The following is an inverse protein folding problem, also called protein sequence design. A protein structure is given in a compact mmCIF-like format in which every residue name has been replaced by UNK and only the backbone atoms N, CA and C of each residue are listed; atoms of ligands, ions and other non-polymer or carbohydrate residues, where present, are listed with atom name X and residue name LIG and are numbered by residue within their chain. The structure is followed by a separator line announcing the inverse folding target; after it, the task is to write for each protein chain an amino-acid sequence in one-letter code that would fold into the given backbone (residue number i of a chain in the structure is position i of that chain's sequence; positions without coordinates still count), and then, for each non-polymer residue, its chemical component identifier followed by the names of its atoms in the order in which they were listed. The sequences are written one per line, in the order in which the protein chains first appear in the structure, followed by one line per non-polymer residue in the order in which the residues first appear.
data_IF_535235503488
#
_entry.id   IF_535235503488
#
_cell.length_a   1.000
_cell.length_b   1.000
_cell.length_c   1.000
_cell.angle_alpha   90.00
_cell.angle_beta   90.00
_cell.angle_gamma   90.00
#
_symmetry.space_group_name_H-M   'P 1'
#
loop_
_entity.id
_entity.type
_entity.pdbx_description
1 polymer ?
#
# COMPACT_ATOMS: atom_id res chain seq x y z
N UNK A 1 -12.16 57.26 -19.91
CA UNK A 1 -11.29 58.20 -18.44
C UNK A 1 -9.85 58.11 -18.24
N UNK A 2 -9.20 58.99 -18.32
CA UNK A 2 -7.85 59.38 -18.56
C UNK A 2 -7.47 58.46 -16.97
N UNK A 3 -6.42 57.38 -16.84
CA UNK A 3 -6.00 56.86 -16.05
C UNK A 3 -4.79 57.56 -15.06
N UNK A 4 -5.45 58.14 -13.95
CA UNK A 4 -4.75 58.51 -12.81
C UNK A 4 -3.06 57.77 -12.84
N UNK A 5 -2.20 58.43 -13.25
CA UNK A 5 -0.84 58.13 -12.93
C UNK A 5 -0.11 58.95 -12.20
N UNK A 6 -0.62 58.19 -10.32
CA UNK A 6 0.23 58.14 -9.42
C UNK A 6 1.73 58.70 -8.96
N UNK A 7 2.31 58.99 -8.00
CA UNK A 7 3.65 58.74 -7.70
C UNK A 7 4.37 57.16 -7.95
N UNK A 8 5.30 56.96 -9.09
CA UNK A 8 5.84 55.58 -9.46
C UNK A 8 6.46 55.23 -7.89
N UNK A 9 5.73 53.90 -7.76
CA UNK A 9 6.37 53.22 -6.53
C UNK A 9 7.88 52.38 -7.37
N UNK A 10 9.23 53.11 -6.76
CA UNK A 10 10.29 52.39 -6.40
C UNK A 10 10.51 51.44 -5.89
N UNK A 11 11.15 50.16 -5.98
CA UNK A 11 12.22 50.10 -5.09
C UNK A 11 12.95 50.10 -4.44
N UNK A 12 13.47 49.96 -2.89
CA UNK A 12 14.18 51.00 -2.51
C UNK A 12 15.63 50.82 -3.02
N UNK A 13 16.48 49.61 -2.89
CA UNK A 13 17.22 49.23 -3.44
C UNK A 13 18.03 48.77 -4.81
N UNK A 14 16.94 48.33 -5.82
CA UNK A 14 16.95 48.28 -6.98
C UNK A 14 16.42 49.65 -8.27
N UNK A 15 15.83 50.43 -7.72
CA UNK A 15 15.48 51.42 -8.19
C UNK A 15 14.59 51.13 -9.05
N UNK A 16 14.05 49.83 -8.86
CA UNK A 16 12.79 49.37 -10.42
C UNK A 16 11.62 50.03 -10.17
N UNK A 17 10.92 50.17 -10.91
CA UNK A 17 9.27 50.84 -10.76
C UNK A 17 8.60 49.29 -10.79
N UNK A 18 7.73 49.08 -9.07
CA UNK A 18 6.72 48.30 -9.28
C UNK A 18 5.83 48.46 -9.48
N UNK A 19 5.12 49.79 -9.19
CA UNK A 19 3.56 50.50 -9.55
C UNK A 19 3.59 51.69 -9.29
N UNK A 20 2.17 52.50 -8.61
CA UNK A 20 2.19 53.39 -8.38
C UNK A 20 1.20 53.76 -6.91
N UNK A 21 1.51 54.62 -6.09
CA UNK A 21 0.36 55.25 -5.49
C UNK A 21 -0.93 55.53 -6.01
N UNK A 22 -2.20 54.96 -5.60
CA UNK A 22 -3.17 56.03 -5.63
C UNK A 22 -3.52 56.71 -4.61
N UNK A 23 -4.80 57.71 -5.87
CA UNK A 23 -5.25 58.92 -4.33
C UNK A 23 -5.67 58.80 -3.30
N UNK A 24 -5.71 57.38 -2.93
CA UNK A 24 -5.53 56.91 -1.11
C UNK A 24 -4.49 56.32 -0.35
N UNK A 25 -3.24 57.18 -1.26
CA UNK A 25 -1.84 56.79 -0.74
C UNK A 25 -1.10 55.30 -0.34
N UNK A 26 -2.14 54.48 -1.36
CA UNK A 26 -2.14 53.24 -0.99
C UNK A 26 -1.15 52.54 -2.35
N UNK A 27 0.01 51.89 -2.06
CA UNK A 27 0.37 51.47 -3.62
C UNK A 27 0.32 50.12 -3.80
N UNK A 28 0.16 50.32 -5.38
CA UNK A 28 -0.40 49.37 -5.89
C UNK A 28 0.54 48.84 -6.98
N UNK A 29 0.63 47.39 -7.19
CA UNK A 29 1.15 47.06 -7.63
C UNK A 29 0.86 46.69 -9.43
N UNK A 30 2.36 47.27 -10.61
CA UNK A 30 1.74 47.35 -11.74
C UNK A 30 2.80 45.88 -12.47
N UNK A 31 2.77 45.32 -12.72
CA UNK A 31 3.76 44.52 -13.52
C UNK A 31 3.59 43.74 -14.65
N UNK A 32 4.60 43.08 -15.75
CA UNK A 32 3.98 42.45 -17.04
C UNK A 32 4.79 41.37 -16.71
N UNK A 33 3.77 40.36 -16.68
CA UNK A 33 4.89 38.83 -16.43
C UNK A 33 4.58 38.16 -17.80
N UNK A 34 5.37 37.33 -18.15
CA UNK A 34 5.90 36.79 -18.94
C UNK A 34 6.15 37.01 -20.82
N UNK A 35 7.10 37.72 -20.57
CA UNK A 35 7.77 38.18 -22.03
C UNK A 35 6.81 39.22 -22.69
N UNK A 36 7.54 39.00 -23.91
CA UNK A 36 6.18 39.87 -25.41
C UNK A 36 5.00 39.78 -24.92
N UNK A 37 4.37 38.51 -25.03
CA UNK A 37 2.96 38.45 -24.90
C UNK A 37 2.65 38.12 -23.02
N UNK A 38 3.33 38.40 -22.20
CA UNK A 38 3.00 38.57 -20.62
C UNK A 38 1.75 39.41 -20.64
N UNK A 39 0.98 39.02 -19.63
CA UNK A 39 -0.29 39.30 -18.67
C UNK A 39 0.31 40.29 -17.95
N UNK A 40 -0.54 41.70 -17.95
CA UNK A 40 -0.16 42.99 -17.25
C UNK A 40 -1.11 42.74 -15.94
N UNK A 41 -0.63 42.43 -15.17
CA UNK A 41 -1.19 42.61 -13.26
C UNK A 41 -0.95 43.94 -13.05
N UNK A 42 -2.39 43.96 -12.74
CA UNK A 42 -2.43 45.89 -11.82
C UNK A 42 -3.43 44.89 -10.68
N UNK A 43 -2.63 45.02 -9.15
CA UNK A 43 -3.21 44.65 -7.97
C UNK A 43 -3.10 46.26 -7.09
N UNK A 44 -3.98 45.65 -6.05
CA UNK A 44 -3.81 46.49 -4.84
C UNK A 44 -2.96 46.18 -4.29
N UNK A 45 -1.87 46.59 -3.12
CA UNK A 45 -1.58 45.93 -1.85
C UNK A 45 -2.30 46.18 -0.62
N UNK A 46 -3.17 47.21 -0.78
CA UNK A 46 -3.80 47.87 0.44
C UNK A 46 -2.98 48.36 1.84
N UNK A 47 -1.51 48.61 1.33
CA UNK A 47 -0.89 49.07 1.95
C UNK A 47 -0.37 50.44 1.66
N UNK A 48 -0.02 51.19 2.81
CA UNK A 48 0.32 52.60 2.46
C UNK A 48 1.58 52.84 2.99
N UNK A 49 2.12 51.69 3.66
CA UNK A 49 3.50 51.61 4.16
C UNK A 49 4.24 50.71 3.26
N UNK A 50 5.31 51.49 2.80
CA UNK A 50 6.23 50.85 1.49
C UNK A 50 7.20 49.78 1.86
N UNK A 51 7.46 49.37 3.53
CA UNK A 51 7.86 47.72 3.56
C UNK A 51 7.08 46.66 3.21
N UNK A 52 5.95 47.42 4.05
CA UNK A 52 4.25 46.54 4.15
C UNK A 52 3.92 46.06 2.16
N UNK A 53 4.27 47.17 1.72
CA UNK A 53 3.94 46.68 0.33
C UNK A 53 4.53 45.93 -0.45
N UNK A 54 6.05 46.14 -0.34
CA UNK A 54 6.84 44.97 -0.89
C UNK A 54 6.30 43.92 -0.14
N UNK A 55 6.86 43.25 1.10
CA UNK A 55 6.46 41.92 1.12
C UNK A 55 4.81 41.62 0.28
N UNK A 56 3.59 41.97 -0.03
CA UNK A 56 2.89 42.06 -0.82
C UNK A 56 3.59 41.74 -2.03
N UNK A 57 4.24 42.78 -2.21
CA UNK A 57 4.66 42.44 -3.59
C UNK A 57 5.79 40.70 -3.84
N UNK A 58 6.13 40.80 -3.19
CA UNK A 58 6.87 39.47 -2.89
C UNK A 58 5.44 38.43 -3.08
N UNK A 59 5.14 38.37 -1.99
CA UNK A 59 3.42 37.27 -2.49
C UNK A 59 2.90 37.58 -3.32
N UNK A 60 2.67 38.68 -4.19
CA UNK A 60 2.52 38.17 -5.55
C UNK A 60 3.04 37.51 -6.44
N UNK A 61 4.72 37.79 -6.66
CA UNK A 61 5.51 37.40 -7.50
C UNK A 61 5.54 35.77 -7.44
N UNK A 62 5.40 35.23 -6.46
CA UNK A 62 4.86 33.73 -6.11
C UNK A 62 3.19 32.80 -6.27
N UNK A 63 2.78 33.42 -6.90
CA UNK A 63 1.51 33.02 -7.75
C UNK A 63 0.98 34.65 -7.85
N UNK A 64 1.47 35.23 -9.32
CA UNK A 64 0.73 36.23 -10.01
C UNK A 64 -1.14 36.17 -10.04
N UNK A 65 -1.06 35.22 -10.71
CA UNK A 65 -3.01 35.09 -11.13
C UNK A 65 -3.70 35.05 -9.94
N UNK A 66 -3.40 34.39 -8.77
CA UNK A 66 -4.43 34.28 -7.60
C UNK A 66 -3.85 35.07 -6.25
N UNK A 67 -3.16 36.10 -6.31
CA UNK A 67 -2.47 37.62 -5.14
C UNK A 67 -4.04 38.10 -5.34
N UNK A 68 -5.00 38.02 -3.90
CA UNK A 68 -5.97 38.52 -3.40
C UNK A 68 -5.02 39.97 -2.62
N UNK A 69 -5.85 40.52 -2.67
CA UNK A 69 -5.58 42.08 -1.53
C UNK A 69 -5.76 41.96 0.23
N UNK A 70 -4.83 42.47 0.49
CA UNK A 70 -5.36 42.77 2.43
C UNK A 70 -7.14 43.33 2.39
N UNK A 71 -7.36 44.24 1.93
CA UNK A 71 -8.21 45.27 1.22
C UNK A 71 -9.52 44.37 1.22
N UNK A 72 -9.66 43.12 0.44
CA UNK A 72 -10.17 42.09 -0.54
C UNK A 72 -10.54 41.48 0.94
N UNK A 73 -9.38 40.50 2.24
CA UNK A 73 -9.95 40.20 2.70
C UNK A 73 -10.40 41.21 4.21
N UNK A 74 -10.33 42.24 4.10
CA UNK A 74 -11.06 43.04 5.08
C UNK A 74 -12.23 43.72 4.27
N UNK A 75 -12.91 44.12 3.77
CA UNK A 75 -14.32 43.96 2.84
C UNK A 75 -15.09 42.81 3.36
N UNK A 76 -14.15 41.39 3.16
CA UNK A 76 -14.97 40.51 3.46
C UNK A 76 -15.41 39.97 5.53
N UNK A 77 -14.22 40.59 6.03
CA UNK A 77 -14.83 40.97 7.52
C UNK A 77 -15.35 41.79 7.51
N UNK A 78 -15.85 43.20 7.08
CA UNK A 78 -16.52 44.20 7.62
C UNK A 78 -18.03 44.33 7.49
N UNK A 79 -18.24 43.17 6.30
CA UNK A 79 -19.27 42.64 5.69
C UNK A 79 -20.03 41.47 6.85
N UNK A 80 -19.21 40.84 7.84
CA UNK A 80 -19.45 40.19 8.65
C UNK A 80 -19.73 41.03 9.98
N UNK A 81 -19.50 41.93 10.34
CA UNK A 81 -19.55 42.98 11.37
C UNK A 81 -21.05 43.53 11.38
N UNK A 82 -21.50 43.76 9.99
CA UNK A 82 -22.68 44.67 9.47
C UNK A 82 -24.53 43.88 9.50
N UNK A 83 -23.85 42.54 9.38
CA UNK A 83 -25.95 41.66 9.85
C UNK A 83 -26.31 41.46 8.60
N UNK A 84 -25.38 41.98 7.32
CA UNK A 84 -25.82 41.71 5.87
C UNK A 84 -25.67 40.24 5.48
N UNK A 85 -26.42 39.56 5.64
CA UNK A 85 -26.29 37.80 4.52
C UNK A 85 -24.94 37.78 3.80
N UNK A 86 -23.70 37.64 4.20
CA UNK A 86 -22.91 36.88 3.34
C UNK A 86 -23.32 35.49 2.67
N UNK A 87 -23.94 36.07 1.04
CA UNK A 87 -24.14 34.39 0.65
C UNK A 87 -22.25 33.51 1.13
N UNK A 88 -22.61 32.13 1.02
CA UNK A 88 -21.43 31.17 1.24
C UNK A 88 -20.83 31.89 0.25
N UNK A 89 -19.33 31.69 -0.15
CA UNK A 89 -18.40 31.81 -1.01
C UNK A 89 -19.14 31.10 -2.44
N UNK A 90 -19.26 31.11 -3.55
CA UNK A 90 -19.69 30.03 -4.37
C UNK A 90 -18.67 29.76 -4.89
N UNK A 91 -18.77 28.12 -5.14
CA UNK A 91 -17.12 27.21 -5.38
C UNK A 91 -17.18 27.75 -6.71
N UNK A 92 -16.01 28.71 -6.96
CA UNK A 92 -15.73 29.25 -8.13
C UNK A 92 -15.67 27.81 -9.24
N UNK A 93 -15.25 26.20 -9.17
CA UNK A 93 -15.20 25.34 -9.32
C UNK A 93 -16.10 24.05 -9.63
N UNK A 94 -16.90 23.57 -10.32
CA UNK A 94 -17.75 22.47 -10.02
C UNK A 94 -17.28 21.21 -9.06
N UNK A 95 -18.03 20.74 -8.25
CA UNK A 95 -18.12 20.20 -7.39
C UNK A 95 -17.21 18.27 -7.97
N UNK A 96 -16.01 17.86 -6.85
CA UNK A 96 -16.30 16.87 -7.24
C UNK A 96 -16.38 15.61 -6.48
N UNK A 97 -17.09 14.35 -6.89
CA UNK A 97 -18.12 13.68 -6.01
C UNK A 97 -17.00 12.12 -6.53
N UNK A 98 -16.76 11.58 -5.40
CA UNK A 98 -16.64 10.16 -5.62
C UNK A 98 -17.50 9.06 -6.31
N UNK A 99 -17.30 9.28 -7.36
CA UNK A 99 -18.53 8.14 -8.28
C UNK A 99 -17.92 6.63 -8.71
N UNK A 100 -18.44 5.67 -8.96
CA UNK A 100 -17.76 4.21 -9.94
C UNK A 100 -17.12 4.75 -11.10
N UNK A 101 -17.97 5.80 -11.84
CA UNK A 101 -17.05 5.84 -12.86
C UNK A 101 -15.62 7.02 -12.61
N UNK A 102 -15.47 7.83 -11.53
CA UNK A 102 -14.33 8.13 -11.30
C UNK A 102 -13.15 6.73 -10.86
N UNK A 103 -13.61 6.09 -10.21
CA UNK A 103 -12.72 5.07 -9.36
C UNK A 103 -12.02 4.30 -10.76
N UNK A 104 -13.39 3.90 -11.72
CA UNK A 104 -12.72 3.13 -12.90
C UNK A 104 -12.05 3.69 -13.28
N UNK A 105 -11.76 4.73 -13.96
CA UNK A 105 -10.92 5.78 -14.39
C UNK A 105 -9.94 5.75 -13.78
N UNK A 106 -9.76 6.05 -12.74
CA UNK A 106 -8.27 5.62 -11.91
C UNK A 106 -7.92 4.96 -11.88
N UNK A 107 -8.51 3.45 -11.89
CA UNK A 107 -7.64 2.42 -11.87
C UNK A 107 -7.11 1.88 -13.32
N UNK A 108 -8.19 2.77 -14.46
CA UNK A 108 -7.49 1.98 -15.72
C UNK A 108 -6.45 2.85 -16.03
N UNK A 109 -6.01 4.22 -15.86
CA UNK A 109 -5.25 4.79 -15.36
C UNK A 109 -3.49 4.21 -14.85
N UNK A 110 -4.06 3.81 -13.57
CA UNK A 110 -3.06 2.90 -12.37
C UNK A 110 -2.70 1.90 -12.92
N UNK A 111 -3.48 1.25 -13.90
CA UNK A 111 -3.27 0.56 -14.70
C UNK A 111 -2.27 0.15 -16.21
N UNK A 112 -2.63 1.24 -16.44
CA UNK A 112 -1.81 1.65 -17.89
C UNK A 112 -0.52 1.93 -17.60
N UNK A 113 -0.22 3.03 -16.11
CA UNK A 113 1.10 3.52 -15.53
C UNK A 113 1.99 2.57 -15.02
N UNK A 114 1.25 0.95 -15.15
CA UNK A 114 2.25 0.03 -14.45
C UNK A 114 1.97 0.32 -12.69
N UNK A 115 1.32 1.06 -12.40
CA UNK A 115 1.11 1.34 -10.47
C UNK A 115 -0.24 0.17 -10.32
N UNK A 116 -0.15 -0.91 -10.85
CA UNK A 116 -0.93 -2.07 -10.79
C UNK A 116 -0.54 -3.68 -11.37
N UNK A 117 0.22 -3.72 -10.44
CA UNK A 117 0.88 -5.13 -10.72
C UNK A 117 0.52 -6.55 -10.74
N UNK A 118 -0.88 -6.60 -10.30
CA UNK A 118 -1.52 -7.82 -10.60
C UNK A 118 -3.44 -7.66 -10.16
N UNK A 119 -4.01 -8.60 -10.97
CA UNK A 119 -5.49 -8.58 -10.82
C UNK A 119 -5.93 -8.32 -9.17
N UNK A 120 -5.14 -9.54 -8.18
CA UNK A 120 -5.42 -9.46 -7.58
C UNK A 120 -5.33 -7.59 -6.40
N UNK A 121 -4.38 -6.97 -6.91
CA UNK A 121 -4.07 -5.79 -6.35
C UNK A 121 -5.05 -5.03 -7.19
N UNK A 122 -5.58 -5.06 -8.02
CA UNK A 122 -6.58 -3.87 -8.89
C UNK A 122 -8.18 -4.53 -7.86
N UNK A 123 -8.18 -5.77 -8.04
CA UNK A 123 -9.10 -5.73 -6.71
C UNK A 123 -9.39 -4.96 -5.62
N UNK A 124 -8.46 -5.18 -4.74
CA UNK A 124 -8.33 -4.93 -3.17
C UNK A 124 -8.26 -3.23 -3.73
N UNK A 125 -7.38 -2.49 -4.79
CA UNK A 125 -7.53 -0.89 -4.82
C UNK A 125 -9.19 -0.66 -4.70
N UNK A 126 -10.05 -0.89 -5.71
CA UNK A 126 -11.00 -0.98 -5.86
C UNK A 126 -12.03 -1.51 -5.00
N UNK A 127 -11.91 -2.21 -4.44
CA UNK A 127 -12.67 -2.44 -2.36
C UNK A 127 -12.45 -1.19 -1.38
N UNK A 128 -11.40 -0.86 -1.84
CA UNK A 128 -10.83 0.32 -0.75
C UNK A 128 -11.23 1.92 -0.86
N UNK A 129 -11.65 1.83 -2.58
CA UNK A 129 -12.07 2.99 -3.24
C UNK A 129 -13.82 2.82 -3.41
N UNK A 130 -14.37 1.24 -3.33
CA UNK A 130 -15.69 1.76 -2.69
C UNK A 130 -16.05 1.83 -1.08
N UNK A 131 -15.40 1.21 -0.60
CA UNK A 131 -15.21 1.71 0.87
C UNK A 131 -15.33 3.31 1.10
N UNK A 132 -14.18 4.24 0.22
CA UNK A 132 -13.90 5.41 0.89
C UNK A 132 -16.12 5.91 0.57
N UNK A 133 -16.23 5.73 -1.40
CA UNK A 133 -17.58 6.13 -1.70
C UNK A 133 -18.47 5.82 -1.21
N UNK A 134 -18.97 4.82 -0.29
CA UNK A 134 -19.69 5.05 0.80
C UNK A 134 -19.42 5.76 1.64
N UNK A 135 -17.72 6.50 2.45
CA UNK A 135 -17.98 7.46 3.70
C UNK A 135 -17.74 8.65 3.28
N UNK A 136 -17.74 8.88 1.70
CA UNK A 136 -17.79 10.57 0.98
C UNK A 136 -18.99 10.49 0.17
N UNK A 137 -20.08 9.78 0.52
CA UNK A 137 -21.17 9.80 -0.14
C UNK A 137 -22.03 11.39 -0.09
N UNK A 138 -21.70 11.95 -1.38
CA UNK A 138 -22.35 13.44 -1.34
C UNK A 138 -21.24 14.82 -0.70
N UNK A 139 -20.06 13.71 -0.80
CA UNK A 139 -18.96 14.48 0.17
C UNK A 139 -18.18 15.40 -0.90
N UNK A 140 -18.02 16.88 -2.01
CA UNK A 140 -17.42 17.06 -2.44
C UNK A 140 -15.94 17.05 -2.20
N UNK A 141 -15.13 16.45 -3.21
CA UNK A 141 -13.16 15.90 -2.83
C UNK A 141 -12.70 17.73 -2.49
N UNK A 142 -13.15 18.44 -2.91
CA UNK A 142 -12.38 19.52 -2.86
C UNK A 142 -11.96 20.06 -1.19
N UNK A 143 -11.04 20.93 -0.81
CA UNK A 143 -11.23 20.74 0.82
C UNK A 143 -12.24 21.77 0.99
N UNK A 144 -12.77 21.63 2.21
CA UNK A 144 -13.72 22.68 2.47
C UNK A 144 -12.79 24.42 2.71
N UNK A 145 -13.43 25.31 2.17
CA UNK A 145 -13.14 26.70 2.37
C UNK A 145 -12.95 26.96 3.51
N UNK A 146 -12.00 27.75 3.79
CA UNK A 146 -11.46 28.66 5.18
C UNK A 146 -12.64 29.26 5.89
N UNK A 147 -13.32 29.29 6.72
CA UNK A 147 -14.11 29.94 7.86
C UNK A 147 -15.84 29.13 6.91
N UNK A 148 -15.39 27.94 6.55
CA UNK A 148 -17.28 27.27 6.29
C UNK A 148 -17.47 26.09 7.26
N UNK A 149 -18.83 26.43 7.98
CA UNK A 149 -18.93 25.63 8.76
C UNK A 149 -18.82 24.11 8.35
N UNK A 150 -17.91 22.89 9.09
CA UNK A 150 -18.26 21.58 8.58
C UNK A 150 -19.08 20.73 9.19
N UNK A 151 -19.48 20.26 7.85
CA UNK A 151 -20.94 19.56 8.09
C UNK A 151 -20.44 17.95 7.97
N UNK A 152 -21.66 17.03 8.70
CA UNK A 152 -21.27 15.39 8.63
C UNK A 152 -21.40 15.03 6.74
N UNK A 153 -20.91 14.10 6.47
CA UNK A 153 -22.08 13.56 5.08
C UNK A 153 -22.78 13.91 4.41
N UNK A 154 -23.65 14.67 4.08
CA UNK A 154 -22.89 14.97 2.85
C UNK A 154 -22.55 16.28 3.05
N UNK A 155 -21.26 17.16 2.29
CA UNK A 155 -21.12 17.62 2.56
C UNK A 155 -20.41 18.41 1.06
N UNK A 156 -21.67 19.10 0.14
CA UNK A 156 -21.40 19.64 -1.34
C UNK A 156 -20.12 21.05 -1.26
N UNK A 157 -20.03 21.88 -0.46
CA UNK A 157 -19.30 22.57 0.16
C UNK A 157 -17.58 22.22 0.09
N UNK A 158 -17.19 21.44 0.65
CA UNK A 158 -16.14 20.23 0.48
C UNK A 158 -16.05 19.67 1.72
N UNK A 159 -14.48 18.76 1.37
CA UNK A 159 -14.10 17.89 2.44
C UNK A 159 -12.87 18.03 3.63
N UNK A 160 -13.69 18.19 4.58
CA UNK A 160 -12.92 18.75 6.06
C UNK A 160 -12.23 17.03 6.24
N UNK A 161 -10.81 17.20 6.52
CA UNK A 161 -9.78 15.94 7.10
C UNK A 161 -10.33 15.42 8.13
N UNK A 162 -10.74 15.82 9.35
CA UNK A 162 -11.33 15.45 10.49
C UNK A 162 -12.72 14.59 10.41
N UNK A 163 -13.29 15.84 10.26
CA UNK A 163 -15.14 14.65 10.10
C UNK A 163 -14.82 13.89 8.83
N UNK A 164 -14.45 14.19 7.81
CA UNK A 164 -14.75 12.96 6.53
C UNK A 164 -13.94 12.01 6.58
N UNK A 165 -12.48 11.91 6.94
CA UNK A 165 -11.36 11.20 6.56
C UNK A 165 -10.82 10.85 7.49
N UNK A 166 -10.26 11.39 8.47
CA UNK A 166 -10.05 10.65 10.18
C UNK A 166 -11.09 10.24 10.69
N UNK A 167 -12.23 10.54 11.19
CA UNK A 167 -13.43 9.89 12.00
C UNK A 167 -14.07 8.92 11.27
N UNK A 168 -13.92 8.12 10.05
CA UNK A 168 -14.24 7.10 9.47
C UNK A 168 -13.20 6.04 9.66
N UNK A 169 -12.50 6.57 9.73
CA UNK A 169 -11.22 5.44 9.32
C UNK A 169 -10.83 5.39 11.24
N UNK A 170 -11.15 5.87 11.99
CA UNK A 170 -10.96 5.81 13.34
C UNK A 170 -12.37 5.48 14.00
N UNK A 171 -13.36 5.15 13.54
CA UNK A 171 -14.74 4.90 13.96
C UNK A 171 -14.83 3.62 14.68
N UNK A 172 -15.67 2.94 16.15
CA UNK A 172 -15.10 2.11 16.77
C UNK A 172 -16.96 1.71 17.02
N UNK A 173 -16.97 0.40 16.98
CA UNK A 173 -17.90 -0.05 17.27
C UNK A 173 -18.68 0.27 18.58
N UNK A 174 -19.61 0.36 18.91
CA UNK A 174 -20.75 1.13 19.88
C UNK A 174 -20.45 0.21 20.76
N UNK A 175 -21.13 -1.04 20.59
CA UNK A 175 -20.76 -1.67 21.70
C UNK A 175 -19.42 -2.54 22.09
N UNK A 176 -18.78 -3.00 21.56
CA UNK A 176 -17.15 -3.56 21.29
C UNK A 176 -16.22 -2.41 21.87
N UNK A 177 -16.04 -1.43 21.38
CA UNK A 177 -15.11 -0.60 21.57
C UNK A 177 -14.07 -1.14 20.90
N UNK A 178 -14.20 -1.81 19.79
CA UNK A 178 -12.95 -2.45 18.83
C UNK A 178 -13.13 -1.40 17.25
N UNK A 179 -12.12 -1.17 16.99
CA UNK A 179 -12.07 -0.40 16.03
C UNK A 179 -12.55 -0.98 14.55
N UNK A 180 -13.68 -0.24 13.77
CA UNK A 180 -14.38 -1.09 12.61
C UNK A 180 -12.97 -1.24 11.74
N UNK A 181 -12.26 -0.23 11.79
CA UNK A 181 -11.56 -0.70 10.76
C UNK A 181 -10.52 -0.99 11.36
N UNK A 182 -9.87 -2.03 11.35
CA UNK A 182 -8.36 -2.65 11.90
C UNK A 182 -6.93 -1.39 11.57
N UNK A 183 -6.29 -1.91 11.79
CA UNK A 183 -5.19 -1.37 11.41
C UNK A 183 -4.41 -1.27 10.65
N UNK A 184 -3.86 -2.72 9.54
CA UNK A 184 -3.63 -2.98 8.81
C UNK A 184 -4.40 -2.69 7.41
N UNK A 185 -5.98 -2.45 7.07
CA UNK A 185 -6.85 -2.13 6.27
C UNK A 185 -6.55 -0.63 6.48
N UNK A 186 -6.91 0.15 7.47
CA UNK A 186 -6.62 1.44 7.66
C UNK A 186 -5.60 2.36 6.80
N UNK A 187 -3.98 1.56 6.97
CA UNK A 187 -3.15 2.04 5.62
C UNK A 187 -3.69 1.36 4.45
N UNK A 188 -4.28 0.75 4.05
CA UNK A 188 -4.87 0.62 2.68
C UNK A 188 -5.85 1.20 1.93
N UNK A 189 -6.63 1.64 2.69
CA UNK A 189 -7.99 2.43 2.72
C UNK A 189 -6.85 4.11 2.61
N UNK A 190 -5.68 4.61 3.32
CA UNK A 190 -5.17 5.51 3.17
C UNK A 190 -4.53 5.60 2.21
N UNK A 191 -3.49 4.89 1.65
CA UNK A 191 -2.68 4.56 0.13
C UNK A 191 -3.77 4.80 -0.90
N UNK A 192 -4.98 4.18 -0.67
CA UNK A 192 -5.85 3.93 -2.18
C UNK A 192 -6.65 5.93 -2.36
N UNK A 193 -7.23 6.20 -1.19
CA UNK A 193 -7.85 7.68 -1.38
C UNK A 193 -6.30 8.70 -1.59
N UNK A 194 -5.65 8.56 -1.29
CA UNK A 194 -3.95 9.67 -1.16
C UNK A 194 -3.37 9.02 -2.55
N UNK A 195 -3.46 7.83 -3.62
CA UNK A 195 -3.20 7.84 -4.64
C UNK A 195 -4.73 8.19 -5.66
N UNK A 196 -5.71 8.27 -5.55
CA UNK A 196 -6.76 8.87 -6.52
C UNK A 196 -6.46 10.44 -6.19
N UNK A 197 -6.28 10.91 -5.15
CA UNK A 197 -6.37 12.59 -4.54
C UNK A 197 -4.80 12.92 -5.63
N UNK A 198 -3.71 12.33 -5.46
CA UNK A 198 -2.31 12.53 -6.32
C UNK A 198 -2.57 12.56 -7.76
N UNK A 199 -3.62 11.23 -8.27
CA UNK A 199 -4.32 11.54 -10.01
C UNK A 199 -4.72 12.29 -10.05
N UNK A 200 -5.97 13.01 -9.06
CA UNK A 200 -6.65 14.33 -9.59
C UNK A 200 -5.71 15.44 -9.86
N UNK A 201 -4.73 15.45 -8.95
CA UNK A 201 -4.02 16.56 -9.12
C UNK A 201 -3.01 16.56 -10.09
N UNK A 202 -2.03 15.39 -9.95
CA UNK A 202 -1.14 15.37 -10.99
C UNK A 202 -1.35 14.96 -12.69
N UNK A 203 -2.27 14.10 -13.04
CA UNK A 203 -2.61 13.78 -14.20
C UNK A 203 -4.38 14.08 -14.85
N UNK A 204 -5.01 14.28 -13.64
CA UNK A 204 -6.48 14.57 -14.30
C UNK A 204 -6.66 16.26 -13.99
N UNK A 205 -5.72 16.70 -13.27
CA UNK A 205 -5.80 18.39 -13.00
C UNK A 205 -6.97 18.87 -12.87
N UNK A 206 -7.84 18.07 -11.89
CA UNK A 206 -8.81 18.80 -11.58
C UNK A 206 -8.96 18.64 -10.21
N UNK A 207 -8.05 18.51 -9.02
CA UNK A 207 -7.61 19.50 -8.29
C UNK A 207 -6.36 19.82 -8.21
N UNK A 208 -6.45 21.40 -7.35
CA UNK A 208 -5.12 22.17 -6.93
C UNK A 208 -5.07 21.50 -6.04
N UNK A 209 -3.12 21.84 -5.43
CA UNK A 209 -2.88 21.32 -4.23
C UNK A 209 -3.79 21.75 -2.93
N UNK A 210 -4.03 23.01 -2.95
CA UNK A 210 -4.84 24.11 -1.98
C UNK A 210 -6.47 23.01 -1.72
N UNK A 211 -6.44 22.48 -2.55
CA UNK A 211 -7.81 21.79 -2.61
C UNK A 211 -7.84 20.14 -2.39
N UNK A 212 -6.92 19.84 -1.92
CA UNK A 212 -6.46 18.40 -1.67
C UNK A 212 -6.13 18.37 0.02
N UNK A 213 -7.18 18.38 0.70
CA UNK A 213 -7.26 17.79 2.16
C UNK A 213 -6.32 17.03 2.81
N UNK A 214 -5.44 16.16 1.83
CA UNK A 214 -5.05 14.81 1.89
C UNK A 214 -3.58 15.62 1.65
N UNK A 215 -3.41 17.00 1.47
CA UNK A 215 -1.62 17.13 1.23
C UNK A 215 -0.63 17.23 2.19
N UNK A 216 0.47 17.03 2.38
CA UNK A 216 1.19 17.53 2.93
C UNK A 216 0.41 16.58 4.62
N UNK A 217 -0.42 16.06 5.19
CA UNK A 217 -0.89 16.37 6.47
C UNK A 217 -1.68 14.58 6.64
N UNK A 218 -1.53 14.23 5.93
CA UNK A 218 -1.47 12.21 6.43
C UNK A 218 -0.02 12.28 5.91
N UNK A 219 0.74 11.54 6.90
CA UNK A 219 1.86 11.15 7.33
C UNK A 219 1.60 9.58 7.16
N UNK A 220 2.15 8.55 6.35
CA UNK A 220 1.81 7.60 6.14
C UNK A 220 2.95 7.07 8.11
N UNK A 221 2.13 7.29 8.82
CA UNK A 221 2.59 6.81 10.27
C UNK A 221 3.38 5.28 10.07
N UNK A 222 4.88 5.30 9.13
CA UNK A 222 5.76 4.84 9.95
C UNK A 222 5.63 4.01 11.01
N UNK A 223 4.77 2.90 11.34
CA UNK A 223 5.13 2.64 12.97
C UNK A 223 6.18 2.39 13.06
N UNK A 224 6.68 3.03 14.04
CA UNK A 224 7.76 3.29 14.79
C UNK A 224 7.50 1.79 16.00
N UNK A 225 6.29 1.49 16.18
CA UNK A 225 5.95 0.44 17.03
C UNK A 225 6.28 -1.11 16.81
N UNK A 226 7.48 -1.30 16.49
CA UNK A 226 7.55 -2.81 15.84
C UNK A 226 8.97 -3.14 17.07
N UNK A 227 9.06 -2.23 17.99
CA UNK A 227 10.22 -2.27 19.22
C UNK A 227 9.34 -2.34 20.23
N UNK A 228 8.45 -2.55 20.57
CA UNK A 228 7.99 -1.91 22.22
C UNK A 228 6.88 -3.09 22.04
N UNK A 229 6.24 -3.74 21.50
CA UNK A 229 5.42 -5.38 21.94
C UNK A 229 6.02 -6.20 21.12
N UNK A 230 6.47 -6.68 22.24
CA UNK A 230 7.57 -7.92 22.22
C UNK A 230 6.34 -8.66 21.04
N UNK A 231 7.53 -9.02 20.30
CA UNK A 231 7.27 -10.40 19.01
C UNK A 231 6.48 -11.34 19.49
N UNK A 232 5.28 -11.47 19.94
CA UNK A 232 4.52 -12.89 20.05
C UNK A 232 4.95 -13.16 18.47
N UNK A 233 5.86 -13.88 18.17
CA UNK A 233 6.14 -14.34 17.07
C UNK A 233 5.08 -15.79 17.17
N UNK A 234 3.82 -15.46 16.66
CA UNK A 234 2.67 -16.38 16.29
C UNK A 234 3.47 -17.31 15.20
N UNK A 235 4.01 -18.72 15.73
CA UNK A 235 4.63 -19.70 14.73
C UNK A 235 3.53 -20.68 14.91
N UNK A 236 3.83 -21.89 14.21
CA UNK A 236 2.46 -22.80 14.43
C UNK A 236 3.74 -23.49 15.34
N UNK A 237 2.92 -24.59 15.98
CA UNK A 237 3.49 -25.68 16.59
C UNK A 237 3.76 -26.90 15.77
N UNK A 238 5.59 -27.39 15.83
CA UNK A 238 5.59 -28.50 14.81
C UNK A 238 5.07 -29.60 15.54
N UNK A 239 4.62 -29.96 16.42
CA UNK A 239 4.28 -31.23 17.09
C UNK A 239 2.92 -31.18 16.88
N UNK A 240 2.04 -30.13 16.94
CA UNK A 240 0.69 -29.94 15.92
C UNK A 240 0.40 -29.76 14.53
N UNK A 241 1.75 -29.56 13.59
CA UNK A 241 1.30 -30.02 12.56
C UNK A 241 1.64 -31.34 12.28
N UNK A 242 2.70 -32.10 12.83
CA UNK A 242 2.71 -33.52 12.43
C UNK A 242 1.53 -34.23 12.94
N UNK A 243 0.82 -33.69 14.11
CA UNK A 243 -0.68 -34.44 14.76
C UNK A 243 -1.73 -34.54 13.49
N UNK A 244 -1.39 -33.23 12.53
CA UNK A 244 -2.43 -33.21 11.16
C UNK A 244 -2.55 -34.09 10.53
N UNK A 245 -0.58 -34.26 10.01
CA UNK A 245 -0.14 -35.25 9.08
C UNK A 245 -0.26 -36.50 9.18
N UNK A 246 -0.10 -37.06 10.70
CA UNK A 246 -0.61 -37.81 10.63
C UNK A 246 -1.96 -38.43 10.92
N UNK A 247 -2.97 -37.45 11.37
CA UNK A 247 -4.23 -37.51 10.89
C UNK A 247 -4.63 -38.12 9.05
N UNK A 248 -4.19 -36.89 8.45
CA UNK A 248 -4.80 -37.18 7.13
C UNK A 248 -3.82 -38.47 6.25
N UNK A 249 -2.67 -39.12 7.09
CA UNK A 249 -2.07 -40.05 6.07
C UNK A 249 -2.91 -41.63 6.66
N UNK A 250 -3.64 -41.30 8.22
CA UNK A 250 -4.38 -42.44 8.74
C UNK A 250 -5.70 -42.66 7.99
N UNK A 251 -6.35 -41.14 7.61
CA UNK A 251 -7.79 -41.18 6.89
C UNK A 251 -7.89 -42.35 5.56
N UNK A 252 -8.81 -42.80 5.61
CA UNK A 252 -9.54 -44.21 4.64
C UNK A 252 -9.55 -42.67 3.00
N UNK A 253 -9.23 -42.78 2.04
CA UNK A 253 -9.83 -42.57 0.61
C UNK A 253 -11.14 -42.72 0.41
N UNK A 254 -12.43 -41.73 0.55
CA UNK A 254 -13.52 -41.54 -0.15
C UNK A 254 -13.74 -42.06 -1.64
N UNK A 255 -14.56 -42.72 -1.61
CA UNK A 255 -14.91 -42.47 -3.73
C UNK A 255 -16.73 -42.57 -3.50
N UNK A 256 -17.45 -41.50 -3.97
CA UNK A 256 -18.11 -41.15 -4.03
C UNK A 256 -19.10 -41.34 -2.58
N UNK A 257 -18.97 -40.81 -1.53
CA UNK A 257 -19.21 -41.00 -0.02
C UNK A 257 -19.15 -42.58 0.97
N UNK A 258 -18.73 -43.71 -0.05
CA UNK A 258 -17.99 -44.33 0.48
C UNK A 258 -16.37 -44.48 0.81
N UNK A 259 -16.13 -45.38 1.97
CA UNK A 259 -15.16 -45.66 2.23
C UNK A 259 -14.82 -47.13 1.20
N UNK A 260 -13.46 -46.78 0.49
CA UNK A 260 -12.54 -47.76 -0.39
C UNK A 260 -11.76 -48.24 0.41
N UNK A 261 -11.57 -48.33 1.61
CA UNK A 261 -10.23 -49.01 1.80
C UNK A 261 -8.93 -48.71 1.45
N UNK A 262 -8.74 -47.82 0.83
CA UNK A 262 -7.02 -47.31 0.31
C UNK A 262 -6.61 -46.42 1.57
N UNK A 263 -6.08 -47.07 2.65
CA UNK A 263 -5.42 -45.43 3.30
C UNK A 263 -4.09 -44.67 2.66
N UNK A 264 -4.09 -43.57 2.76
CA UNK A 264 -3.60 -42.44 2.14
C UNK A 264 -4.28 -41.96 1.11
N UNK A 265 -5.57 -41.56 0.16
CA UNK A 265 -6.30 -40.90 -0.35
C UNK A 265 -6.22 -39.14 -0.01
N UNK A 266 -5.67 -39.00 1.30
CA UNK A 266 -5.70 -37.65 2.04
C UNK A 266 -4.33 -37.23 2.07
N UNK A 267 -2.87 -38.18 1.78
CA UNK A 267 -1.59 -38.11 2.39
C UNK A 267 -0.93 -37.33 1.43
N UNK A 268 -1.11 -36.69 0.35
CA UNK A 268 -0.68 -35.53 -0.34
C UNK A 268 -1.04 -34.32 0.57
N UNK A 269 -1.84 -33.95 1.80
CA UNK A 269 -2.70 -32.88 2.13
C UNK A 269 -1.09 -32.70 2.95
N UNK A 270 -0.29 -33.78 3.87
CA UNK A 270 0.37 -33.89 4.60
C UNK A 270 1.65 -33.54 4.15
N UNK A 271 1.83 -33.80 2.91
CA UNK A 271 3.02 -33.49 2.08
C UNK A 271 2.90 -32.08 1.86
N UNK A 272 1.77 -31.16 2.07
CA UNK A 272 1.47 -30.10 1.96
C UNK A 272 2.42 -29.69 3.04
N UNK A 273 2.25 -29.49 4.03
CA UNK A 273 2.65 -29.73 5.53
C UNK A 273 3.83 -30.22 5.53
N UNK A 274 4.33 -30.86 4.94
CA UNK A 274 5.59 -31.58 5.18
C UNK A 274 6.44 -30.64 4.44
N UNK A 275 6.59 -30.20 3.34
CA UNK A 275 6.77 -28.93 2.19
C UNK A 275 7.11 -27.89 3.41
N UNK A 276 5.88 -27.61 3.39
CA UNK A 276 5.99 -26.35 4.95
C UNK A 276 7.20 -26.05 5.88
N UNK A 277 7.67 -27.74 6.39
CA UNK A 277 8.31 -27.74 7.47
C UNK A 277 9.94 -28.09 6.92
N UNK A 278 9.88 -28.55 5.28
CA UNK A 278 11.03 -28.67 4.68
C UNK A 278 11.98 -27.38 4.10
N UNK A 279 11.12 -26.11 4.16
CA UNK A 279 10.91 -25.29 3.01
C UNK A 279 10.45 -23.79 3.42
N UNK A 280 11.20 -22.57 3.75
CA UNK A 280 10.48 -21.50 4.37
C UNK A 280 9.61 -21.05 3.03
N UNK A 281 9.23 -21.62 2.07
CA UNK A 281 7.63 -21.23 1.15
C UNK A 281 7.12 -20.61 1.40
N UNK A 282 6.01 -19.97 0.70
CA UNK A 282 4.78 -19.35 0.78
C UNK A 282 3.93 -20.46 0.14
N UNK A 283 2.56 -20.43 0.73
CA UNK A 283 1.60 -21.48 0.57
C UNK A 283 1.66 -21.23 -1.02
N UNK A 284 1.60 -20.36 -1.65
CA UNK A 284 1.31 -19.83 -3.48
C UNK A 284 2.90 -20.61 -3.89
N UNK A 285 3.95 -20.90 -3.47
CA UNK A 285 5.11 -21.33 -3.87
C UNK A 285 4.75 -22.72 -3.67
N UNK A 286 4.39 -23.46 -3.03
CA UNK A 286 4.27 -25.01 -3.02
C UNK A 286 2.94 -25.15 -4.13
N UNK A 287 2.15 -24.79 -4.27
CA UNK A 287 0.73 -24.37 -4.92
C UNK A 287 1.57 -24.93 -6.81
N UNK A 288 2.63 -23.84 -7.06
CA UNK A 288 2.86 -24.02 -8.16
C UNK A 288 4.35 -24.90 -8.05
N UNK A 289 4.90 -25.50 -7.04
CA UNK A 289 5.76 -26.15 -7.27
C UNK A 289 4.94 -27.76 -7.47
N UNK A 290 4.15 -27.96 -6.98
CA UNK A 290 2.83 -29.16 -6.89
C UNK A 290 2.30 -29.15 -8.35
N UNK A 291 2.48 -28.33 -9.29
CA UNK A 291 1.85 -28.22 -10.59
C UNK A 291 2.80 -28.71 -11.64
N UNK A 292 2.81 -30.01 -11.70
CA UNK A 292 4.17 -30.10 -13.07
C UNK A 292 3.86 -29.90 -14.35
N UNK A 293 3.32 -28.70 -15.05
CA UNK A 293 3.37 -27.97 -15.76
C UNK A 293 3.95 -26.83 -15.65
N UNK A 294 4.29 -26.42 -14.35
CA UNK A 294 5.32 -25.40 -14.05
C UNK A 294 6.89 -25.51 -14.56
N UNK A 295 7.27 -24.93 -15.35
CA UNK A 295 8.65 -25.51 -15.59
C UNK A 295 9.85 -25.14 -14.76
N UNK A 296 9.60 -24.27 -14.29
CA UNK A 296 10.86 -23.54 -13.02
C UNK A 296 10.64 -24.49 -11.84
N UNK A 297 9.30 -25.68 -11.66
CA UNK A 297 9.48 -26.30 -10.46
C UNK A 297 9.75 -27.36 -10.46
N UNK A 298 10.95 -27.97 -10.17
CA UNK A 298 11.65 -29.58 -10.59
C UNK A 298 11.96 -30.01 -8.98
N UNK A 299 12.35 -31.40 -8.66
CA UNK A 299 13.05 -32.21 -7.98
C UNK A 299 14.46 -32.58 -8.29
N UNK A 300 15.59 -31.89 -8.05
CA UNK A 300 16.51 -31.91 -8.29
C UNK A 300 17.67 -32.92 -7.74
N UNK A 301 17.74 -34.51 -8.22
CA UNK A 301 18.51 -35.34 -6.91
C UNK A 301 20.27 -35.73 -7.54
N UNK A 302 20.81 -36.25 -6.54
CA UNK A 302 21.96 -36.81 -7.09
C UNK A 302 21.83 -37.78 -8.03
N UNK A 303 22.97 -37.24 -8.98
CA UNK A 303 23.05 -38.22 -10.96
C UNK A 303 21.96 -37.33 -11.72
N UNK A 304 20.88 -36.37 -11.52
CA UNK A 304 20.07 -35.49 -12.12
C UNK A 304 21.66 -34.73 -12.95
N UNK A 305 21.61 -34.63 -14.53
CA UNK A 305 22.45 -33.38 -14.88
C UNK A 305 22.63 -32.42 -14.24
N UNK A 306 21.70 -31.28 -13.94
CA UNK A 306 21.58 -30.47 -13.27
C UNK A 306 22.60 -30.44 -11.54
N UNK A 307 22.20 -31.52 -11.14
CA UNK A 307 23.24 -32.03 -9.82
C UNK A 307 24.33 -31.33 -9.42
N UNK A 308 25.30 -31.13 -10.06
CA UNK A 308 26.38 -30.81 -10.47
C UNK A 308 26.47 -29.32 -10.68
N UNK A 309 25.83 -28.97 -11.66
CA UNK A 309 25.78 -27.63 -11.42
C UNK A 309 25.00 -26.25 -10.26
N UNK A 310 23.79 -26.99 -9.89
CA UNK A 310 23.10 -26.82 -8.57
C UNK A 310 23.72 -27.12 -6.99
N UNK A 311 24.91 -28.07 -7.26
CA UNK A 311 25.91 -28.45 -6.29
C UNK A 311 27.38 -28.43 -5.88
N UNK A 312 27.48 -27.10 -5.11
CA UNK A 312 28.90 -26.64 -5.13
C UNK A 312 29.46 -26.87 -3.89
N UNK A 313 28.82 -26.95 -2.82
CA UNK A 313 28.87 -27.35 -1.37
C UNK A 313 28.39 -28.89 -0.80
N UNK A 314 28.98 -29.95 -0.44
CA UNK A 314 28.94 -31.10 0.16
C UNK A 314 28.01 -31.32 1.81
N UNK A 315 27.26 -30.67 1.45
CA UNK A 315 26.06 -31.09 2.70
C UNK A 315 25.69 -32.80 2.90
N UNK A 316 26.42 -33.92 3.35
CA UNK A 316 26.12 -35.36 3.60
C UNK A 316 24.30 -35.57 3.91
N UNK A 317 23.48 -34.70 3.99
CA UNK A 317 22.41 -35.10 4.87
C UNK A 317 21.05 -34.44 3.54
N UNK A 318 21.73 -33.64 2.88
CA UNK A 318 21.33 -33.30 1.40
C UNK A 318 20.27 -34.39 0.62
N UNK A 319 19.12 -34.73 0.38
CA UNK A 319 18.54 -35.87 -0.54
C UNK A 319 18.55 -35.33 -1.90
N UNK A 320 17.94 -33.98 -2.08
CA UNK A 320 17.57 -33.21 -3.02
C UNK A 320 17.62 -31.33 -3.15
N UNK A 321 17.82 -31.16 -4.02
CA UNK A 321 17.54 -29.74 -4.40
C UNK A 321 16.24 -29.39 -4.77
N UNK A 322 15.14 -28.72 -4.52
CA UNK A 322 13.96 -28.28 -5.09
C UNK A 322 14.27 -27.09 -5.74
N UNK A 323 13.30 -26.78 -6.57
CA UNK A 323 13.21 -25.58 -7.45
C UNK A 323 11.96 -24.91 -7.46
N UNK A 324 11.66 -24.02 -7.15
CA UNK A 324 10.29 -23.13 -7.19
C UNK A 324 10.14 -21.64 -8.14
N UNK A 325 9.11 -21.19 -9.39
CA UNK A 325 9.26 -20.31 -9.12
C UNK A 325 8.88 -18.85 -7.90
N UNK A 326 9.72 -18.08 -7.48
CA UNK A 326 9.02 -17.49 -6.69
C UNK A 326 8.30 -16.13 -7.04
N UNK A 327 8.29 -15.34 -6.17
CA UNK A 327 7.66 -13.82 -6.96
C UNK A 327 8.28 -12.75 -7.43
N UNK A 328 7.82 -12.41 -9.04
CA UNK A 328 8.81 -11.70 -9.94
C UNK A 328 9.47 -12.72 -10.67
N UNK A 329 8.98 -13.89 -10.90
CA UNK A 329 9.45 -15.07 -11.88
C UNK A 329 10.82 -14.96 -11.69
N UNK A 330 11.83 -15.18 -10.35
CA UNK A 330 13.10 -15.33 -9.66
C UNK A 330 12.65 -16.80 -9.50
N UNK A 331 13.30 -18.05 -9.76
CA UNK A 331 14.01 -18.97 -9.46
C UNK A 331 14.14 -19.06 -8.12
N UNK A 332 13.79 -19.56 -6.80
CA UNK A 332 14.24 -20.06 -5.93
C UNK A 332 14.64 -21.67 -5.69
N UNK A 333 15.66 -21.68 -5.01
CA UNK A 333 16.50 -23.26 -4.92
C UNK A 333 16.25 -23.50 -3.73
N UNK A 334 16.29 -24.79 -3.23
CA UNK A 334 16.47 -25.37 -1.46
C UNK A 334 16.76 -26.64 -1.37
N UNK A 335 17.78 -26.88 -0.67
CA UNK A 335 18.66 -28.23 -0.14
C UNK A 335 17.47 -28.75 0.93
N UNK A 336 17.17 -30.03 0.54
CA UNK A 336 15.63 -30.72 1.33
C UNK A 336 16.78 -32.25 1.95
N UNK A 337 16.19 -32.39 2.75
CA UNK A 337 16.53 -34.00 3.70
C UNK A 337 15.65 -35.04 2.80
N UNK A 338 15.97 -36.05 3.17
CA UNK A 338 15.36 -37.29 2.67
C UNK A 338 13.52 -37.14 2.88
N UNK A 339 13.42 -36.83 4.01
CA UNK A 339 12.29 -36.84 4.71
C UNK A 339 11.78 -35.21 3.97
N UNK A 340 12.12 -34.44 3.16
CA UNK A 340 11.93 -33.07 2.54
C UNK A 340 11.49 -33.69 1.14
N UNK A 341 12.42 -34.69 0.44
CA UNK A 341 12.33 -35.57 -0.77
C UNK A 341 10.95 -36.19 -0.83
N UNK A 342 10.78 -36.62 0.28
CA UNK A 342 9.39 -37.53 0.20
C UNK A 342 8.19 -37.25 0.09
N UNK A 343 8.50 -35.93 0.65
CA UNK A 343 7.04 -35.33 0.67
C UNK A 343 7.05 -34.54 -1.03
N UNK A 344 8.06 -33.79 -1.42
CA UNK A 344 8.02 -33.49 -2.45
C UNK A 344 7.11 -34.04 -3.54
N UNK A 345 8.02 -35.47 -3.91
CA UNK A 345 7.62 -36.89 -4.68
C UNK A 345 6.40 -36.83 -4.52
N UNK A 346 5.84 -37.18 -3.41
CA UNK A 346 4.35 -37.45 -3.49
C UNK A 346 3.23 -35.82 -3.66
N UNK A 347 3.57 -34.86 -3.70
CA UNK A 347 3.46 -33.78 -4.09
C UNK A 347 2.90 -33.53 -5.53
N UNK A 348 4.21 -34.01 -6.16
CA UNK A 348 4.59 -33.85 -7.86
C UNK A 348 3.82 -34.75 -8.11
N UNK A 349 3.26 -35.91 -7.50
CA UNK A 349 2.82 -37.27 -8.22
C UNK A 349 1.20 -36.58 -7.93
N UNK A 350 0.82 -36.10 -6.84
CA UNK A 350 -0.64 -35.41 -6.63
C UNK A 350 -0.86 -34.33 -7.55
N UNK A 351 -0.12 -33.91 -7.79
CA UNK A 351 -0.21 -32.78 -9.36
C UNK A 351 -0.95 -31.30 -8.57
N UNK A 352 -1.05 -30.76 -9.81
CA UNK A 352 -2.09 -29.46 -9.72
C UNK A 352 -3.39 -29.48 -8.10
N UNK A 353 -2.81 -28.86 -7.59
CA UNK A 353 -3.82 -28.43 -6.18
C UNK A 353 -5.29 -27.20 -7.10
N UNK A 354 -6.24 -28.07 -7.43
CA UNK A 354 -7.37 -26.49 -7.86
C UNK A 354 -8.09 -26.31 -7.29
N UNK A 355 -8.43 -26.44 -5.65
CA UNK A 355 -9.05 -25.46 -5.18
C UNK A 355 -8.02 -25.41 -3.55
N UNK A 356 -7.06 -24.13 -3.58
CA UNK A 356 -6.43 -24.17 -2.36
C UNK A 356 -7.46 -23.22 -1.24
N UNK A 357 -8.45 -22.49 -1.64
CA UNK A 357 -9.64 -22.41 -0.07
C UNK A 357 -9.94 -23.94 0.34
N UNK A 358 -10.58 -24.85 -0.21
CA UNK A 358 -10.98 -26.26 0.38
C UNK A 358 -9.83 -26.85 1.25
N UNK A 359 -8.32 -26.89 0.61
CA UNK A 359 -7.54 -27.73 1.17
C UNK A 359 -7.26 -26.29 2.57
N UNK A 360 -7.71 -24.90 2.84
CA UNK A 360 -7.84 -24.27 4.23
C UNK A 360 -8.93 -24.94 5.07
N UNK A 361 -9.81 -25.04 4.15
CA UNK A 361 -10.90 -25.12 5.19
C UNK A 361 -10.10 -26.95 5.76
N UNK A 362 -10.06 -27.62 4.99
CA UNK A 362 -9.59 -28.87 5.91
C UNK A 362 -8.78 -28.87 6.70
N UNK A 363 -7.77 -28.13 6.02
CA UNK A 363 -6.62 -27.96 7.42
C UNK A 363 -7.55 -27.30 8.92
N UNK A 364 -8.08 -26.53 8.90
CA UNK A 364 -9.29 -25.68 9.81
C UNK A 364 -9.93 -27.25 10.44
N UNK A 365 -10.68 -27.49 9.34
CA UNK A 365 -11.28 -29.11 10.42
C UNK A 365 -10.52 -30.10 10.85
N UNK A 366 -9.40 -30.37 10.11
CA UNK A 366 -8.41 -31.21 10.91
C UNK A 366 -8.10 -31.02 12.35
N UNK A 367 -7.69 -29.25 12.50
CA UNK A 367 -7.64 -28.21 13.84
C UNK A 367 -8.66 -28.91 14.49
N UNK A 368 -9.72 -28.35 14.23
CA UNK A 368 -10.74 -28.49 15.39
C UNK A 368 -10.89 -30.17 15.14
N UNK A 369 -11.11 -31.26 15.04
CA UNK A 369 -11.15 -32.96 15.21
C UNK A 369 -9.99 -33.00 15.52
N UNK A 370 -8.73 -32.18 16.04
CA UNK A 370 -7.86 -32.94 17.06
C UNK A 370 -7.90 -31.97 18.08
N UNK A 371 -8.52 -31.19 18.41
CA UNK A 371 -8.62 -30.04 19.42
C UNK A 371 -7.77 -29.43 19.46
N UNK A 372 -6.67 -28.79 18.31
CA UNK A 372 -5.59 -28.25 18.41
C UNK A 372 -5.76 -27.17 18.12
N UNK A 373 -5.09 -26.00 18.05
CA UNK A 373 -4.97 -24.43 17.39
C UNK A 373 -5.16 -24.17 16.31
N UNK A 374 -5.61 -23.34 15.72
CA UNK A 374 -5.46 -23.12 13.93
C UNK A 374 -4.02 -23.01 13.46
N UNK A 375 -3.35 -24.31 12.92
CA UNK A 375 -2.11 -23.77 12.32
C UNK A 375 -3.04 -22.81 10.96
N UNK A 376 -1.71 -22.05 10.01
CA UNK A 376 -1.96 -20.61 9.43
C UNK A 376 -0.62 -21.02 8.72
N UNK A 377 -1.29 -21.25 7.18
CA UNK A 377 0.18 -21.21 6.59
C UNK A 377 1.28 -20.58 6.23
N UNK A 378 0.57 -19.17 6.44
CA UNK A 378 1.79 -18.30 6.20
C UNK A 378 2.53 -17.69 7.46
N UNK A 379 2.58 -18.97 8.52
CA UNK A 379 3.45 -18.79 9.47
C UNK A 379 4.64 -19.73 9.63
N UNK A 380 5.02 -20.92 8.29
CA UNK A 380 5.47 -21.88 8.78
C UNK A 380 6.97 -21.13 8.09
N UNK A 381 6.51 -20.39 7.48
CA UNK A 381 7.67 -18.90 6.75
C UNK A 381 8.50 -18.64 7.89
N UNK A 382 7.74 -18.14 9.06
CA UNK A 382 8.38 -17.89 10.27
C UNK A 382 8.28 -18.86 11.35
N UNK A 383 7.84 -20.02 11.59
CA UNK A 383 8.42 -20.87 12.06
C UNK A 383 9.82 -21.93 11.44
N UNK A 384 9.92 -21.48 10.39
CA UNK A 384 11.55 -21.89 9.43
C UNK A 384 12.27 -21.36 9.73
N UNK A 385 12.51 -19.90 9.78
CA UNK A 385 13.04 -19.32 10.07
C UNK A 385 13.60 -18.86 11.49
N UNK A 386 12.51 -18.44 12.65
CA UNK A 386 12.91 -19.09 13.69
C UNK A 386 13.56 -20.37 14.25
N UNK A 387 13.70 -21.23 13.71
CA UNK A 387 14.52 -22.54 13.94
C UNK A 387 15.58 -22.64 13.18
N UNK A 388 16.06 -22.03 12.44
CA UNK A 388 17.04 -21.55 12.35
C UNK A 388 17.89 -20.72 12.77
N UNK A 389 17.16 -19.60 13.27
CA UNK A 389 18.10 -18.54 13.98
C UNK A 389 18.42 -19.14 15.50
N UNK A 390 17.32 -20.01 16.33
CA UNK A 390 17.41 -20.82 17.57
C UNK A 390 18.64 -21.74 17.45
N UNK A 391 18.79 -22.38 16.49
CA UNK A 391 19.96 -23.00 15.81
C UNK A 391 21.28 -22.75 15.69
N UNK A 392 21.51 -21.47 16.01
CA UNK A 392 22.39 -20.41 15.70
C UNK A 392 23.24 -20.48 15.00
N UNK A 393 21.88 -20.55 13.60
CA UNK A 393 22.31 -19.94 12.22
C UNK A 393 22.62 -19.05 12.12
N UNK A 394 23.66 -18.37 11.45
CA UNK A 394 24.11 -16.73 10.89
C UNK A 394 22.51 -16.21 10.27
N UNK A 395 22.55 -14.60 11.26
CA UNK A 395 21.16 -13.80 10.03
C UNK A 395 21.58 -13.93 8.79
N UNK A 396 22.59 -13.41 8.00
CA UNK A 396 22.73 -13.25 6.79
C UNK A 396 22.20 -15.03 5.81
N UNK A 397 22.59 -16.08 6.34
CA UNK A 397 22.35 -17.48 5.71
C UNK A 397 20.69 -17.41 6.25
N UNK A 398 20.02 -16.86 6.89
CA UNK A 398 18.74 -17.12 7.39
C UNK A 398 17.59 -16.47 6.34
N UNK A 399 18.12 -14.83 6.46
CA UNK A 399 17.73 -14.01 5.20
C UNK A 399 17.59 -14.59 3.85
N UNK A 400 19.44 -15.12 3.31
CA UNK A 400 19.67 -15.56 2.24
C UNK A 400 18.31 -16.64 1.93
N UNK A 401 18.49 -17.67 2.80
CA UNK A 401 17.52 -18.64 2.62
C UNK A 401 16.14 -18.03 2.17
N UNK A 402 15.54 -17.06 2.96
CA UNK A 402 14.21 -16.35 3.31
C UNK A 402 14.37 -15.53 1.88
N UNK A 403 15.55 -15.44 0.90
CA UNK A 403 15.33 -14.59 -0.46
C UNK A 403 14.86 -12.92 0.03
N UNK A 404 15.15 -12.73 1.05
CA UNK A 404 14.60 -11.15 1.83
C UNK A 404 15.46 -10.20 1.13
N UNK A 405 15.11 -9.33 0.93
CA UNK A 405 16.08 -8.06 0.33
C UNK A 405 17.24 -7.50 1.21
N UNK A 406 18.11 -7.84 1.99
CA UNK A 406 18.95 -6.89 2.83
C UNK A 406 20.23 -6.60 1.87
N UNK A 407 20.78 -5.26 2.33
CA UNK A 407 22.28 -5.35 1.82
C UNK A 407 23.04 -5.88 0.89
N UNK A 408 23.10 -6.94 0.90
CA UNK A 408 23.69 -8.44 0.60
C UNK A 408 24.00 -8.89 -0.85
N UNK A 409 22.83 -8.13 -1.57
CA UNK A 409 22.27 -8.84 -2.99
C UNK A 409 22.46 -7.58 -4.13
N UNK A 410 23.30 -6.86 -4.26
CA UNK A 410 23.74 -6.30 -5.87
C UNK A 410 23.87 -7.35 -6.70
N UNK A 411 22.75 -7.90 -7.29
CA UNK A 411 22.50 -7.88 -8.47
C UNK A 411 23.65 -8.83 -8.95
N UNK A 412 25.08 -9.92 -8.79
CA UNK A 412 25.95 -10.52 -9.18
C UNK A 412 25.85 -11.93 -8.93
N UNK A 413 25.47 -12.43 -7.99
CA UNK A 413 25.69 -13.84 -7.45
C UNK A 413 24.39 -14.59 -8.76
N UNK A 414 24.50 -15.01 -9.71
CA UNK A 414 23.76 -16.31 -10.47
C UNK A 414 22.83 -16.78 -10.67
N UNK A 415 21.49 -16.74 -11.57
CA UNK A 415 20.63 -17.28 -10.84
C UNK A 415 20.79 -18.74 -11.15
N UNK A 416 22.18 -19.63 -10.44
CA UNK A 416 22.28 -20.65 -10.47
C UNK A 416 22.55 -21.18 -9.06
N UNK A 417 22.77 -20.02 -8.23
CA UNK A 417 23.09 -20.43 -6.72
C UNK A 417 22.18 -20.91 -5.85
N UNK A 418 22.71 -21.44 -4.83
CA UNK A 418 21.92 -22.88 -3.95
C UNK A 418 21.91 -22.59 -2.41
N UNK A 419 21.48 -21.18 -1.68
CA UNK A 419 21.82 -21.00 -0.48
C UNK A 419 22.31 -22.54 0.84
N UNK A 420 23.01 -22.15 0.95
CA UNK A 420 23.59 -23.00 1.91
C UNK A 420 22.14 -23.66 2.92
N UNK A 421 22.19 -25.02 3.11
CA UNK A 421 21.24 -25.83 3.41
C UNK A 421 21.15 -25.37 5.50
N UNK A 422 19.75 -24.48 5.72
CA UNK A 422 19.65 -24.43 7.04
C UNK A 422 19.04 -25.58 7.71
N UNK A 423 18.86 -25.49 8.72
CA UNK A 423 18.29 -26.63 9.65
C UNK A 423 16.68 -26.53 9.99
N UNK A 424 15.81 -28.12 9.42
CA UNK A 424 14.48 -28.03 9.11
C UNK A 424 14.08 -28.65 10.08
N UNK A 425 12.77 -28.64 9.76
CA UNK A 425 11.81 -29.21 11.22
C UNK A 425 11.79 -30.69 10.83
N UNK A 426 11.80 -31.34 9.44
CA UNK A 426 11.92 -32.50 8.86
C UNK A 426 13.08 -32.62 7.82
#
# INVERSE_FOLDING_TARGET
MPAYRGDKWLHPETREVLGFRNPRDVYVIRKKIGGRRGTVYEKSTGQTDIIRALVEFERFLEDPPNYESPDQERTASVSKALGVPVEPPKPKLAPIYLTPELIEEHLAWAEREGKIKSRRWATHKRAHLHWWMRKLHGVNLRALPQGAAVHPSPSPIGCDLGEHVIKPLDALHPKTKKPLVPKGTRTKHIAAIKSLYAWLRTEKHSLKVHEDPLFGTLKNIKTKKQQEFGKVTKLNSIEDTLKVMAYWEALPMKRNGADVGVVGGHAWKASVLGMHLATPWHFEEILRFANPAEPKSRIIVPGDPLWREVWREVDPETAAVVTVQGKREQTTRFKITEQGLFHARRLREHGKIGDPEHFRRELNEACRVLGIPRIYLGRFRHTHLTLATDQGVDEEVVQESAHHKSKAMTEIYTETAVPKRVPTAI
#
